data_IF_424648054376
#
_entry.id   IF_424648054376
#
_cell.length_a   1.000
_cell.length_b   1.000
_cell.length_c   1.000
_cell.angle_alpha   90.00
_cell.angle_beta   90.00
_cell.angle_gamma   90.00
#
_symmetry.space_group_name_H-M   'P 1'
#
loop_
_entity.id
_entity.type
_entity.pdbx_description
1 polymer ?
#
# COMPACT_ATOMS: atom_id res chain seq x y z
N UNK A 1 -1.62 -1.50 11.72
CA UNK A 1 -0.64 -1.68 11.75
C UNK A 1 -0.02 -0.69 10.91
N UNK A 2 -0.71 0.59 10.50
CA UNK A 2 0.13 1.81 9.91
C UNK A 2 0.96 3.06 10.83
N UNK A 3 0.29 2.24 12.75
CA UNK A 3 1.14 3.24 13.28
C UNK A 3 2.71 2.48 13.89
N UNK A 4 2.71 1.50 13.18
CA UNK A 4 4.08 0.61 13.58
C UNK A 4 4.99 1.28 13.03
N UNK A 5 5.47 2.01 12.03
CA UNK A 5 6.23 2.48 11.72
C UNK A 5 7.50 3.14 12.64
N UNK A 6 6.74 3.83 13.81
CA UNK A 6 7.44 4.31 14.47
C UNK A 6 7.44 4.07 15.81
N UNK A 7 7.34 2.56 15.92
CA UNK A 7 7.77 1.55 16.98
C UNK A 7 9.11 0.22 16.98
N UNK A 8 9.98 0.34 17.15
CA UNK A 8 11.51 -0.26 16.59
C UNK A 8 10.94 -1.48 16.92
N UNK A 9 10.59 -1.83 18.16
CA UNK A 9 10.60 -3.19 18.85
C UNK A 9 8.95 -3.73 18.14
N UNK A 10 8.16 -3.24 17.66
CA UNK A 10 7.20 -3.80 16.54
C UNK A 10 7.20 -3.85 15.76
N UNK A 11 8.40 -3.06 14.96
CA UNK A 11 8.57 -3.78 13.50
C UNK A 11 9.83 -4.66 13.64
N UNK A 12 10.35 -4.80 14.55
CA UNK A 12 11.26 -6.02 14.80
C UNK A 12 10.59 -6.96 14.90
N UNK A 13 9.34 -7.20 15.33
CA UNK A 13 8.20 -8.34 15.63
C UNK A 13 8.04 -8.67 13.94
N UNK A 14 7.12 -7.71 13.32
CA UNK A 14 6.92 -7.73 12.15
C UNK A 14 7.67 -8.51 11.36
N UNK A 15 9.43 -8.08 11.55
CA UNK A 15 10.80 -8.54 10.80
C UNK A 15 10.61 -10.11 11.26
N UNK A 16 10.33 -10.53 12.58
CA UNK A 16 10.13 -12.16 12.81
C UNK A 16 8.94 -12.96 11.95
N UNK A 17 8.01 -11.80 11.90
CA UNK A 17 7.16 -12.78 11.89
C UNK A 17 7.48 -13.60 10.42
N UNK A 18 7.51 -12.43 9.20
CA UNK A 18 8.13 -12.92 8.40
C UNK A 18 9.55 -13.77 8.12
N UNK A 19 9.98 -14.03 8.92
CA UNK A 19 11.11 -15.03 9.12
C UNK A 19 10.36 -16.49 9.81
N UNK A 20 9.66 -16.57 10.29
CA UNK A 20 9.26 -17.82 11.02
C UNK A 20 7.85 -17.87 9.70
N UNK A 21 7.19 -17.05 8.98
CA UNK A 21 6.57 -17.34 8.01
C UNK A 21 7.58 -18.74 6.81
N UNK A 22 8.48 -18.15 6.41
CA UNK A 22 9.67 -18.50 5.62
C UNK A 22 9.82 -19.94 6.02
N UNK A 23 10.49 -19.96 7.35
CA UNK A 23 10.71 -21.04 8.00
C UNK A 23 9.89 -22.37 8.01
N UNK A 24 8.33 -21.88 7.93
CA UNK A 24 7.37 -23.02 8.14
C UNK A 24 6.85 -23.47 6.45
N UNK A 25 6.86 -22.26 5.48
CA UNK A 25 6.77 -22.85 4.46
C UNK A 25 8.22 -21.67 3.67
N UNK A 26 8.98 -22.59 2.98
CA UNK A 26 9.84 -21.66 2.61
C UNK A 26 10.13 -20.92 1.13
N UNK A 27 8.73 -21.39 0.18
CA UNK A 27 8.53 -19.99 -0.54
C UNK A 27 7.31 -18.83 -0.16
N UNK A 28 7.07 -18.93 0.85
CA UNK A 28 5.89 -17.76 1.66
C UNK A 28 6.43 -16.80 2.34
N UNK A 29 6.36 -15.72 2.15
CA UNK A 29 5.09 -15.23 1.37
C UNK A 29 5.38 -14.91 0.30
N UNK A 30 4.21 -15.10 -0.74
CA UNK A 30 4.26 -15.26 -1.94
C UNK A 30 3.64 -13.92 -2.39
N UNK A 31 3.45 -13.05 -1.26
CA UNK A 31 2.75 -11.78 -1.64
C UNK A 31 2.89 -10.99 -0.52
N UNK A 32 3.44 -9.80 -0.32
CA UNK A 32 3.63 -9.13 0.91
C UNK A 32 3.15 -7.54 0.46
N UNK A 33 1.32 -7.59 0.83
CA UNK A 33 0.94 -6.15 0.79
C UNK A 33 1.09 -5.18 1.45
N UNK A 34 0.86 -3.78 1.16
CA UNK A 34 1.01 -2.96 2.99
C UNK A 34 -0.27 -2.41 2.50
N UNK A 35 -1.43 -1.95 3.17
CA UNK A 35 -2.84 -0.92 3.18
C UNK A 35 -1.71 -0.22 3.74
N UNK A 36 -2.50 0.72 2.81
CA UNK A 36 -2.38 2.40 2.93
C UNK A 36 -3.11 3.33 2.72
N UNK A 37 -3.48 4.48 3.81
CA UNK A 37 -4.79 4.94 3.43
C UNK A 37 -4.42 5.92 3.44
N UNK A 38 -4.91 6.40 1.92
CA UNK A 38 -4.67 7.31 0.84
C UNK A 38 -5.10 8.75 1.53
N UNK A 39 -5.66 8.75 1.86
CA UNK A 39 -6.56 10.38 2.82
C UNK A 39 -5.07 10.73 3.88
N UNK A 40 -4.28 9.94 4.25
CA UNK A 40 -2.97 10.72 4.83
C UNK A 40 -1.93 11.45 3.71
N UNK A 41 -1.93 11.21 2.65
CA UNK A 41 -0.80 11.71 1.59
C UNK A 41 0.46 11.77 2.12
N UNK A 42 1.62 12.35 2.56
CA UNK A 42 2.92 12.39 3.00
C UNK A 42 2.74 11.31 4.12
N UNK A 43 2.60 10.91 5.29
CA UNK A 43 2.14 10.31 6.12
C UNK A 43 2.15 8.95 5.44
N UNK A 44 1.28 8.30 4.64
CA UNK A 44 1.00 7.10 3.85
C UNK A 44 2.61 7.11 3.23
N UNK A 45 3.03 7.93 2.25
CA UNK A 45 4.37 7.45 1.90
C UNK A 45 5.88 7.26 2.42
N UNK A 46 5.27 7.96 3.68
CA UNK A 46 6.74 7.98 4.72
C UNK A 46 6.39 6.29 5.41
N UNK A 47 5.12 6.06 5.85
CA UNK A 47 5.11 5.18 6.00
C UNK A 47 5.68 3.35 5.73
N UNK A 48 5.13 3.80 3.94
CA UNK A 48 5.36 2.43 3.43
C UNK A 48 7.11 2.45 3.16
N UNK A 49 7.45 3.86 3.28
CA UNK A 49 8.97 3.57 3.45
C UNK A 49 9.77 2.69 3.89
N UNK A 50 9.47 3.27 5.19
CA UNK A 50 9.13 2.68 6.64
C UNK A 50 9.37 0.82 6.97
N UNK A 51 8.11 0.73 6.12
CA UNK A 51 8.14 -0.98 6.33
C UNK A 51 8.56 -1.61 5.28
N UNK A 52 8.98 -0.61 4.12
CA UNK A 52 10.03 -1.27 2.57
C UNK A 52 11.63 -1.77 3.53
N UNK A 53 11.76 -1.15 4.41
CA UNK A 53 13.12 -1.14 4.88
C UNK A 53 12.91 -2.38 5.91
N UNK A 54 11.74 -2.92 6.26
CA UNK A 54 11.95 -3.88 7.18
C UNK A 54 11.65 -5.06 6.70
N UNK A 55 10.18 -5.04 5.84
CA UNK A 55 10.00 -6.33 4.81
C UNK A 55 9.95 -6.14 3.23
N UNK A 56 9.96 -7.17 2.34
CA UNK A 56 10.09 -6.74 1.02
C UNK A 56 8.83 -6.82 0.92
N UNK A 57 8.16 -5.45 0.59
CA UNK A 57 6.96 -5.29 -0.12
C UNK A 57 6.74 -5.88 -1.54
N UNK A 58 5.57 -6.71 -1.67
CA UNK A 58 5.24 -6.75 -3.24
C UNK A 58 4.52 -6.10 -4.03
N UNK A 59 3.43 -5.66 -3.03
CA UNK A 59 2.46 -4.31 -4.34
C UNK A 59 1.89 -3.57 -2.77
N UNK A 60 1.00 -2.78 -3.00
CA UNK A 60 0.45 -1.99 -2.36
C UNK A 60 -1.68 -1.81 -2.31
N UNK A 61 -2.25 -1.73 -0.86
CA UNK A 61 -3.35 -1.56 -1.02
C UNK A 61 -3.69 -0.62 -0.83
N UNK A 62 -4.25 0.57 -1.74
CA UNK A 62 -4.86 2.29 -1.02
C UNK A 62 -6.03 2.16 -1.21
N UNK A 63 -6.42 2.29 0.11
CA UNK A 63 -7.73 2.82 0.93
C UNK A 63 -8.41 3.71 1.01
N UNK A 64 -9.10 4.09 0.81
CA UNK A 64 -10.45 5.84 1.38
C UNK A 64 -9.71 6.46 -0.13
N UNK A 65 -9.82 6.06 -0.72
CA UNK A 65 -9.35 6.89 -2.38
C UNK A 65 -10.74 7.98 -2.73
N UNK A 66 -12.00 7.45 -2.43
CA UNK A 66 -13.23 8.05 -2.19
C UNK A 66 -12.58 9.59 -1.24
N UNK A 67 -12.50 10.00 -0.40
CA UNK A 67 -12.09 10.84 0.53
C UNK A 67 -10.35 11.88 0.48
N UNK A 68 -10.06 12.02 -0.89
CA UNK A 68 -8.90 12.48 -1.01
C UNK A 68 -8.77 12.86 -2.49
N UNK A 69 -8.07 13.54 -2.96
CA UNK A 69 -7.63 13.93 -4.45
C UNK A 69 -6.49 13.14 -5.13
N UNK A 70 -7.55 11.70 -5.76
CA UNK A 70 -6.99 10.82 -6.00
C UNK A 70 -5.53 10.39 -6.79
N UNK A 71 -5.83 11.51 -7.83
CA UNK A 71 -4.72 11.40 -9.01
C UNK A 71 -3.20 11.94 -8.28
N UNK A 72 -2.87 12.71 -7.19
CA UNK A 72 -2.14 13.18 -6.33
C UNK A 72 -1.23 11.98 -5.89
N UNK A 73 -1.99 11.50 -4.82
CA UNK A 73 -1.73 10.42 -4.59
C UNK A 73 -0.94 9.15 -5.11
N UNK A 74 -1.60 8.78 -6.19
CA UNK A 74 -1.50 7.92 -7.25
C UNK A 74 0.10 7.96 -7.81
N UNK A 75 0.22 9.56 -8.01
CA UNK A 75 0.93 10.15 -8.77
C UNK A 75 2.15 10.15 -7.43
N UNK A 76 2.71 10.52 -6.92
CA UNK A 76 3.43 10.38 -5.76
C UNK A 76 4.09 9.13 -5.50
N UNK A 77 2.98 7.91 -5.21
CA UNK A 77 3.25 6.92 -4.78
C UNK A 77 4.42 6.14 -6.37
N UNK A 78 4.03 6.74 -7.45
CA UNK A 78 4.35 6.06 -8.32
C UNK A 78 6.10 6.67 -8.54
N UNK A 79 5.74 7.93 -8.26
CA UNK A 79 7.26 8.87 -8.09
C UNK A 79 8.20 8.70 -6.94
N UNK A 80 7.78 8.28 -6.00
CA UNK A 80 8.77 7.46 -5.03
C UNK A 80 9.11 6.27 -4.49
N UNK A 81 8.26 5.93 -4.79
CA UNK A 81 8.11 3.56 -4.50
C UNK A 81 8.13 3.45 -5.46
N UNK A 82 9.13 2.31 -5.98
CA UNK A 82 9.32 1.42 -6.79
C UNK A 82 8.34 0.09 -6.44
N UNK A 83 7.20 0.36 -5.99
CA UNK A 83 6.10 -0.63 -5.81
C UNK A 83 5.31 -0.98 -5.83
N UNK A 84 4.25 -1.89 -6.86
CA UNK A 84 3.13 -1.65 -7.82
C UNK A 84 2.14 -1.23 -6.60
N UNK A 85 1.07 -0.28 -6.81
CA UNK A 85 -0.14 -0.64 -6.12
C UNK A 85 -1.43 -1.48 -6.51
N UNK A 86 -1.62 -2.71 -6.31
CA UNK A 86 -2.52 -3.61 -6.70
C UNK A 86 -4.03 -3.67 -6.62
N UNK A 87 -3.99 -3.20 -5.60
CA UNK A 87 -5.54 -3.25 -4.94
C UNK A 87 -6.10 -1.41 -4.63
N UNK A 88 -7.10 -1.09 -5.05
CA UNK A 88 -7.68 0.09 -4.22
C UNK A 88 -8.88 0.28 -4.01
N UNK A 89 -9.17 0.94 -2.68
CA UNK A 89 -10.38 0.42 -1.72
C UNK A 89 -10.85 2.12 -1.82
N UNK A 90 -12.21 2.05 -2.01
CA UNK A 90 -13.15 3.45 -2.34
C UNK A 90 -14.60 3.51 -1.38
N UNK A 91 -14.47 2.58 -0.46
CA UNK A 91 -15.78 3.03 0.01
C UNK A 91 -15.42 1.65 1.55
N UNK A 92 -16.67 1.55 2.10
CA UNK A 92 -16.63 1.18 3.11
C UNK A 92 -17.26 -0.59 3.07
N UNK A 93 -18.02 -0.84 1.90
CA UNK A 93 -18.99 -2.02 1.63
C UNK A 93 -17.72 -2.95 1.27
N UNK A 94 -18.28 -4.03 1.27
CA UNK A 94 -17.49 -5.66 0.81
C UNK A 94 -16.83 -5.51 -0.58
N UNK A 95 -17.97 -4.54 -1.89
CA UNK A 95 -17.51 -4.65 -2.76
C UNK A 95 -16.41 -3.13 -3.21
N UNK A 96 -16.36 -2.30 -2.44
CA UNK A 96 -15.97 -0.99 -2.77
C UNK A 96 -13.87 -1.39 -2.47
N UNK A 97 -13.67 -2.52 -3.05
CA UNK A 97 -12.83 -2.88 -3.86
C UNK A 97 -11.90 -2.96 -5.20
N UNK A 98 -10.84 -3.00 -5.52
CA UNK A 98 -10.85 -3.13 -6.89
C UNK A 98 -9.61 -3.55 -7.13
N UNK A 99 -8.96 -4.74 -8.33
CA UNK A 99 -7.78 -4.16 -8.59
C UNK A 99 -7.85 -2.76 -9.45
N UNK A 100 -6.18 -2.51 -9.04
CA UNK A 100 -5.92 -1.27 -9.35
C UNK A 100 -5.21 -0.77 -11.15
N UNK A 101 -6.28 -0.62 -12.13
CA UNK A 101 -5.88 -0.77 -13.47
C UNK A 101 -5.67 0.22 -14.33
N UNK A 102 -3.94 0.61 -14.59
CA UNK A 102 -3.28 2.03 -14.44
C UNK A 102 -3.93 2.87 -15.61
N UNK A 103 -4.14 1.95 -16.72
CA UNK A 103 -4.79 2.79 -17.75
C UNK A 103 -6.01 3.07 -17.73
N UNK A 104 -6.78 2.53 -16.99
CA UNK A 104 -8.34 3.43 -16.76
C UNK A 104 -8.08 4.45 -15.50
N UNK A 105 -7.11 3.93 -14.82
CA UNK A 105 -6.40 5.26 -13.96
C UNK A 105 -6.16 6.51 -14.68
N UNK A 106 -5.54 6.53 -15.44
CA UNK A 106 -4.80 7.10 -16.21
C UNK A 106 -6.05 8.33 -17.21
N UNK A 107 -7.28 7.03 -17.89
CA UNK A 107 -7.80 7.94 -18.43
C UNK A 107 -8.85 8.72 -17.49
N UNK A 108 -8.86 8.26 -16.78
CA UNK A 108 -10.18 8.77 -15.70
C UNK A 108 -9.44 10.03 -15.13
N UNK A 109 -8.82 10.03 -14.84
CA UNK A 109 -7.89 11.45 -14.68
C UNK A 109 -7.41 12.39 -15.31
N UNK A 110 -7.15 11.96 -16.91
CA UNK A 110 -6.93 12.78 -18.32
C UNK A 110 -8.25 13.74 -18.39
N UNK A 111 -9.88 12.52 -18.03
CA UNK A 111 -11.36 13.15 -18.49
C UNK A 111 -11.57 13.67 -17.41
N UNK A 112 -10.85 14.20 -16.00
CA UNK A 112 -11.35 14.81 -15.12
C UNK A 112 -12.50 14.11 -14.20
N UNK A 113 -12.72 12.47 -13.90
CA UNK A 113 -13.14 11.62 -13.52
C UNK A 113 -13.31 11.20 -12.10
N UNK A 114 -11.50 11.27 -11.81
CA UNK A 114 -11.06 11.15 -10.79
C UNK A 114 -10.29 12.85 -10.15
#
# INVERSE_FOLDING_TARGET
AGRLQNKDNLMAELEKIGRIIKRTLPDAPHETLLAMDASTGQNALSQAKEFAKITPLTGLVLTKLDGTAKGGVVLAIRQELDIPVKLIGFGEKIDDIGEFKSEEFMRGLLEGLI
#
